data_IF_777527108416
#
_entry.id   IF_777527108416
#
_cell.length_a   1.000
_cell.length_b   1.000
_cell.length_c   1.000
_cell.angle_alpha   90.00
_cell.angle_beta   90.00
_cell.angle_gamma   90.00
#
_symmetry.space_group_name_H-M   'P 1'
#
loop_
_entity.id
_entity.type
_entity.pdbx_description
1 polymer ?
#
# COMPACT_ATOMS: atom_id res chain seq x y z
N UNK A 1 20.60 42.65 -34.31
CA UNK A 1 20.83 41.80 -33.25
C UNK A 1 21.38 41.54 -31.71
N UNK A 2 21.24 42.59 -31.21
CA UNK A 2 21.82 42.77 -29.92
C UNK A 2 21.01 42.13 -28.57
N UNK A 3 19.17 42.53 -29.49
CA UNK A 3 18.38 42.26 -28.51
C UNK A 3 17.68 41.13 -29.05
N UNK A 4 18.37 40.18 -30.01
CA UNK A 4 17.69 39.04 -30.26
C UNK A 4 18.49 37.68 -29.40
N UNK A 5 19.55 37.89 -29.52
CA UNK A 5 20.62 37.26 -27.91
C UNK A 5 20.15 36.99 -27.09
N UNK A 6 19.64 38.57 -26.52
CA UNK A 6 19.49 38.74 -25.06
C UNK A 6 18.14 37.70 -25.12
N UNK A 7 17.34 38.04 -25.92
CA UNK A 7 15.81 36.99 -25.65
C UNK A 7 16.16 35.53 -25.93
N UNK A 8 17.11 35.39 -26.71
CA UNK A 8 17.47 34.28 -27.08
C UNK A 8 18.01 33.17 -25.41
N UNK A 9 18.73 34.74 -24.48
CA UNK A 9 19.66 33.85 -23.23
C UNK A 9 18.43 34.01 -22.59
N UNK A 10 17.72 34.96 -22.21
CA UNK A 10 16.88 35.03 -21.58
C UNK A 10 15.82 33.60 -21.62
N UNK A 11 15.15 33.07 -22.45
CA UNK A 11 14.45 32.00 -22.97
C UNK A 11 15.00 30.77 -22.16
N UNK A 12 16.41 30.35 -22.79
CA UNK A 12 17.12 29.33 -22.44
C UNK A 12 17.22 29.71 -20.35
N UNK A 13 17.46 30.59 -19.88
CA UNK A 13 17.03 30.81 -18.86
C UNK A 13 16.16 30.18 -17.77
N UNK A 14 14.73 30.82 -18.54
CA UNK A 14 13.52 30.46 -18.42
C UNK A 14 13.06 28.61 -18.67
N UNK A 15 13.36 28.48 -19.80
CA UNK A 15 13.52 26.71 -19.31
C UNK A 15 13.99 25.83 -18.48
N UNK A 16 15.00 25.83 -18.40
CA UNK A 16 15.80 26.07 -17.52
C UNK A 16 15.41 25.76 -16.29
N UNK A 17 15.16 27.09 -15.47
CA UNK A 17 14.20 26.70 -14.33
C UNK A 17 13.14 26.44 -13.95
N UNK A 18 12.33 26.58 -15.41
CA UNK A 18 11.11 25.28 -15.47
C UNK A 18 11.74 24.04 -15.52
N UNK A 19 12.45 23.16 -15.99
CA UNK A 19 13.29 22.43 -15.51
C UNK A 19 13.06 21.85 -14.34
N UNK A 20 14.43 22.63 -13.79
CA UNK A 20 14.25 22.34 -12.08
C UNK A 20 13.30 22.45 -11.43
N UNK A 21 12.11 23.48 -11.33
CA UNK A 21 11.18 23.41 -10.87
C UNK A 21 10.43 21.95 -10.86
N UNK A 22 9.91 21.39 -12.08
CA UNK A 22 9.58 20.43 -12.14
C UNK A 22 10.22 18.85 -11.80
N UNK A 23 11.75 18.94 -11.50
CA UNK A 23 12.38 17.92 -10.91
C UNK A 23 11.49 18.32 -9.39
N UNK A 24 12.19 18.63 -9.16
CA UNK A 24 11.83 19.18 -7.56
C UNK A 24 10.54 18.67 -6.94
N UNK A 25 9.33 19.06 -8.15
CA UNK A 25 7.76 18.81 -7.64
C UNK A 25 7.89 17.05 -8.10
N UNK A 26 8.55 16.47 -9.03
CA UNK A 26 8.87 15.36 -9.02
C UNK A 26 9.00 14.30 -7.91
N UNK A 27 10.02 14.53 -7.37
CA UNK A 27 11.21 14.30 -6.28
C UNK A 27 9.71 14.35 -4.93
N UNK A 28 9.53 15.66 -4.73
CA UNK A 28 8.48 15.89 -3.48
C UNK A 28 7.34 15.05 -3.55
N UNK A 29 6.50 15.17 -4.80
CA UNK A 29 5.61 14.11 -5.05
C UNK A 29 5.67 12.18 -4.73
N UNK A 30 7.29 11.69 -5.34
CA UNK A 30 7.63 10.72 -4.65
C UNK A 30 8.01 10.48 -3.22
N UNK A 31 7.88 11.99 -2.24
CA UNK A 31 8.42 11.66 -1.38
C UNK A 31 6.77 11.27 -0.79
N UNK A 32 5.90 12.18 -1.00
CA UNK A 32 4.88 12.12 -0.73
C UNK A 32 4.36 10.49 -0.87
N UNK A 33 4.03 10.15 -1.87
CA UNK A 33 3.36 8.95 -2.03
C UNK A 33 4.37 7.86 -1.32
N UNK A 34 5.59 7.86 -1.10
CA UNK A 34 6.11 6.82 -0.07
C UNK A 34 5.84 6.94 1.22
N UNK A 35 5.86 8.45 1.70
CA UNK A 35 4.90 8.16 2.73
C UNK A 35 3.35 8.19 3.05
N UNK A 36 2.86 8.22 2.22
CA UNK A 36 1.42 7.35 2.16
C UNK A 36 1.24 5.76 2.63
N UNK A 37 2.54 5.70 1.41
CA UNK A 37 2.47 4.51 1.44
C UNK A 37 2.53 3.48 2.56
N UNK A 38 3.63 4.25 3.52
CA UNK A 38 4.31 4.01 5.17
C UNK A 38 2.36 3.97 5.79
N UNK A 39 2.41 4.72 5.55
CA UNK A 39 0.73 5.22 6.66
C UNK A 39 -0.39 3.68 6.24
N UNK A 40 -0.35 3.75 4.73
CA UNK A 40 -1.38 2.78 4.29
C UNK A 40 -1.15 1.35 4.87
N UNK A 41 0.30 0.75 4.50
CA UNK A 41 1.11 -0.26 4.96
C UNK A 41 1.27 -0.24 6.81
N UNK A 42 0.87 0.77 7.51
CA UNK A 42 0.71 0.29 8.91
C UNK A 42 -0.42 0.52 9.26
N UNK A 43 -1.41 1.35 8.46
CA UNK A 43 -3.20 0.88 8.73
C UNK A 43 -3.43 -0.46 8.64
N UNK A 44 -2.87 -1.17 7.27
CA UNK A 44 -3.76 -2.60 7.01
C UNK A 44 -2.43 -3.28 8.21
N UNK A 45 -1.53 -3.36 8.66
CA UNK A 45 -1.01 -4.32 9.84
C UNK A 45 -1.62 -4.08 11.01
N UNK A 46 -2.23 -2.88 11.26
CA UNK A 46 -3.39 -2.73 12.83
C UNK A 46 -4.42 -3.03 12.15
N UNK A 47 -4.65 -3.04 11.51
CA UNK A 47 -6.10 -3.53 11.02
C UNK A 47 -6.41 -5.20 10.86
N UNK A 48 -5.53 -6.00 10.15
CA UNK A 48 -4.75 -7.45 10.04
C UNK A 48 -4.54 -7.57 11.96
N UNK A 49 -4.02 -7.05 12.29
CA UNK A 49 -3.70 -7.64 13.80
C UNK A 49 -4.82 -7.39 15.25
N UNK A 50 -5.93 -6.74 14.14
CA UNK A 50 -7.53 -6.92 15.18
C UNK A 50 -7.98 -7.70 14.99
N UNK A 51 -8.11 -8.86 13.63
CA UNK A 51 -8.48 -9.77 13.40
C UNK A 51 -8.54 -11.28 14.73
N UNK A 52 -9.64 -11.53 14.87
CA UNK A 52 -9.97 -12.95 15.87
C UNK A 52 -9.61 -14.15 14.98
N UNK A 53 -8.43 -14.65 15.66
CA UNK A 53 -7.83 -16.29 15.14
C UNK A 53 -9.25 -17.09 15.87
N UNK A 54 -10.40 -16.88 15.42
CA UNK A 54 -11.16 -17.47 15.81
C UNK A 54 -11.85 -18.87 14.36
N UNK A 55 -12.62 -19.86 14.12
CA UNK A 55 -13.25 -20.34 13.47
C UNK A 55 -14.70 -19.93 13.36
N UNK A 56 -15.64 -20.11 12.34
CA UNK A 56 -17.12 -20.34 11.74
C UNK A 56 -17.68 -19.96 13.28
N UNK A 57 -17.57 -21.41 14.15
CA UNK A 57 -18.31 -21.91 15.34
C UNK A 57 -17.96 -20.96 16.65
N UNK A 58 -16.66 -20.10 16.40
CA UNK A 58 -16.79 -19.00 17.22
C UNK A 58 -15.13 -19.88 18.44
N UNK A 59 -14.89 -21.13 17.82
CA UNK A 59 -13.76 -21.70 18.65
C UNK A 59 -12.35 -21.21 18.04
N UNK A 60 -11.59 -21.34 19.05
CA UNK A 60 -10.08 -20.94 18.49
C UNK A 60 -9.30 -21.64 17.28
N UNK A 61 -8.88 -21.30 16.08
CA UNK A 61 -8.08 -21.80 15.11
C UNK A 61 -7.26 -22.51 16.05
N UNK A 62 -6.81 -23.74 15.11
CA UNK A 62 -5.63 -24.66 15.54
C UNK A 62 -4.46 -24.54 14.29
N UNK A 63 -3.35 -25.38 14.97
CA UNK A 63 -2.11 -24.89 13.70
C UNK A 63 -2.17 -23.64 13.32
N UNK A 64 -1.63 -22.77 13.91
CA UNK A 64 -1.47 -21.47 13.57
C UNK A 64 -0.23 -21.25 13.23
N UNK A 65 -0.26 -20.99 11.63
CA UNK A 65 1.21 -20.44 10.94
C UNK A 65 1.11 -18.86 10.67
N UNK A 66 2.30 -18.14 10.16
CA UNK A 66 2.12 -16.71 9.56
C UNK A 66 1.96 -17.45 7.93
N UNK A 67 1.98 -16.45 8.10
CA UNK A 67 1.64 -15.83 6.23
C UNK A 67 1.73 -14.61 5.73
N UNK A 68 1.21 -14.32 4.41
CA UNK A 68 1.44 -12.80 4.34
C UNK A 68 0.49 -12.88 3.09
N UNK A 69 -0.45 -11.39 3.51
CA UNK A 69 -1.13 -11.03 2.41
C UNK A 69 -0.94 -10.09 1.83
N UNK A 70 -0.90 -10.41 0.28
CA UNK A 70 -0.88 -9.01 -0.34
C UNK A 70 -2.66 -8.40 -0.85
N UNK A 71 -2.20 -6.96 -0.63
CA UNK A 71 -3.43 -5.78 -0.56
C UNK A 71 -3.05 -4.79 -1.84
N UNK A 72 -3.75 -4.70 -3.13
CA UNK A 72 -3.29 -3.45 -3.75
C UNK A 72 -4.23 -2.66 -3.56
N UNK A 73 -3.14 -1.91 -3.77
CA UNK A 73 -3.32 -0.64 -2.91
C UNK A 73 -3.08 0.51 -4.46
N UNK A 74 -3.63 2.01 -4.05
CA UNK A 74 -3.02 3.07 -5.28
C UNK A 74 -1.78 3.32 -5.13
N UNK A 75 -1.32 2.72 -4.27
CA UNK A 75 0.14 2.85 -4.11
C UNK A 75 1.18 1.62 -4.62
N UNK A 76 0.51 0.99 -5.48
CA UNK A 76 1.05 -0.82 -5.78
C UNK A 76 0.43 -1.49 -4.61
N UNK A 77 0.93 -2.99 -4.76
CA UNK A 77 0.69 -4.06 -3.76
C UNK A 77 1.64 -3.55 -2.52
N UNK A 78 0.83 -4.11 -1.57
CA UNK A 78 1.51 -4.24 0.15
C UNK A 78 1.57 -5.63 0.13
N UNK A 79 2.40 -5.79 0.70
CA UNK A 79 2.64 -7.33 2.04
C UNK A 79 2.04 -6.68 3.16
N UNK A 80 0.99 -8.06 4.17
CA UNK A 80 0.98 -7.58 5.25
C UNK A 80 1.00 -9.02 5.80
N UNK A 81 1.85 -8.86 7.03
CA UNK A 81 1.78 -9.93 7.89
C UNK A 81 0.25 -10.21 8.43
N UNK A 82 0.31 -11.52 8.41
CA UNK A 82 -0.52 -12.17 9.41
C UNK A 82 -0.84 -13.67 9.57
N UNK A 83 -1.72 -13.98 10.35
CA UNK A 83 -1.39 -15.37 10.92
C UNK A 83 -3.12 -16.05 10.20
N UNK A 84 -2.75 -17.56 9.45
CA UNK A 84 -3.22 -18.25 9.45
C UNK A 84 -3.71 -19.58 10.11
N UNK A 85 -5.03 -20.19 10.48
CA UNK A 85 -5.15 -21.30 11.22
C UNK A 85 -6.39 -21.89 10.81
N UNK A 86 -6.27 -23.63 10.95
CA UNK A 86 -7.08 -24.54 10.98
C UNK A 86 -8.52 -24.43 11.96
N UNK A 87 -9.57 -24.20 10.58
CA UNK A 87 -11.11 -24.09 11.06
C UNK A 87 -11.03 -25.91 11.22
N UNK A 88 -11.39 -26.69 12.49
CA UNK A 88 -11.89 -27.74 12.94
C UNK A 88 -13.14 -28.08 12.29
N UNK A 89 -13.83 -26.90 12.62
CA UNK A 89 -15.41 -27.39 12.37
C UNK A 89 -15.74 -27.31 10.93
N UNK A 90 -14.97 -26.26 9.88
CA UNK A 90 -15.09 -26.46 8.79
C UNK A 90 -14.23 -27.13 7.97
N UNK A 91 -13.53 -27.73 8.48
CA UNK A 91 -12.54 -28.38 7.93
C UNK A 91 -11.37 -27.87 6.58
N UNK A 92 -11.11 -26.94 6.84
CA UNK A 92 -10.28 -26.11 6.28
C UNK A 92 -9.74 -24.94 6.43
N UNK A 93 -8.31 -24.26 6.28
CA UNK A 93 -7.67 -22.93 6.36
C UNK A 93 -8.06 -21.59 6.45
N UNK A 94 -8.00 -21.02 7.19
CA UNK A 94 -9.13 -19.67 7.28
C UNK A 94 -7.81 -18.57 7.89
N UNK A 95 -7.65 -17.69 6.75
CA UNK A 95 -7.11 -16.43 7.57
C UNK A 95 -7.98 -15.11 7.78
N UNK A 96 -8.12 -15.23 9.17
CA UNK A 96 -9.40 -13.71 9.29
C UNK A 96 -8.47 -12.64 8.91
N UNK A 97 -7.60 -11.99 9.02
CA UNK A 97 -6.94 -10.75 8.31
C UNK A 97 -7.36 -11.04 7.31
N UNK A 98 -7.60 -11.92 6.47
CA UNK A 98 -8.01 -11.37 4.72
C UNK A 98 -9.57 -10.86 4.71
N UNK A 99 -10.59 -11.48 5.48
CA UNK A 99 -11.62 -11.46 5.42
C UNK A 99 -11.65 -9.46 5.94
N UNK A 100 -10.57 -9.63 7.52
CA UNK A 100 -11.22 -8.13 7.67
C UNK A 100 -10.50 -7.36 6.75
N UNK A 101 -9.66 -7.31 5.90
CA UNK A 101 -9.39 -6.27 5.04
C UNK A 101 -10.07 -6.32 3.58
N UNK A 102 -11.50 -7.13 3.45
CA UNK A 102 -12.30 -7.54 2.42
C UNK A 102 -11.80 -8.15 0.96
N UNK A 103 -10.78 -9.17 1.55
CA UNK A 103 -9.57 -9.93 0.01
C UNK A 103 -10.98 -11.07 0.09
N UNK A 104 -11.50 -11.65 1.25
CA UNK A 104 -12.13 -12.59 0.40
C UNK A 104 -13.48 -12.43 0.20
N UNK A 105 -14.25 -12.49 -1.25
CA UNK A 105 -15.38 -12.19 -1.85
C UNK A 105 -16.32 -13.31 -0.39
N UNK A 106 -16.92 -13.00 -0.09
CA UNK A 106 -18.80 -13.84 0.45
C UNK A 106 -18.93 -14.64 -0.55
N UNK A 107 -19.05 -16.11 -0.40
CA UNK A 107 -20.00 -16.51 -1.36
C UNK A 107 -21.04 -16.63 -1.27
N UNK A 108 -21.64 -16.34 -1.68
CA UNK A 108 -23.57 -16.49 -1.39
C UNK A 108 -23.99 -17.49 -2.33
#
# INVERSE_FOLDING_TARGET
MERQEKDEARAAKVAEARRRFADMERGQCARIREAARQDYEEWLRLEAGKAKLVGSDGHPLTRLRPTSVTVTSPFGPVKVKAMKGYDESAGEWVCPAKERLGLVKKKT
#
